data_IF_187413309961
#
_entry.id   IF_187413309961
#
_cell.length_a   1.000
_cell.length_b   1.000
_cell.length_c   1.000
_cell.angle_alpha   90.00
_cell.angle_beta   90.00
_cell.angle_gamma   90.00
#
_symmetry.space_group_name_H-M   'P 1'
#
loop_
_entity.id
_entity.type
_entity.pdbx_description
1 polymer ?
#
# COMPACT_ATOMS: atom_id res chain seq x y z
N UNK A 1 31.91 14.58 -12.01
CA UNK A 1 30.49 14.55 -12.20
C UNK A 1 29.92 13.05 -11.31
N UNK A 2 29.83 13.50 -10.08
CA UNK A 2 29.22 11.77 -9.21
C UNK A 2 27.62 11.70 -9.87
N UNK A 3 28.29 9.77 -9.62
CA UNK A 3 26.80 9.25 -10.17
C UNK A 3 26.56 9.05 -8.35
N UNK A 4 25.04 9.70 -8.70
CA UNK A 4 24.69 9.22 -7.27
C UNK A 4 24.73 7.98 -6.88
N UNK A 5 24.74 7.46 -6.01
CA UNK A 5 24.69 5.56 -6.33
C UNK A 5 23.27 5.74 -5.59
N UNK A 6 22.51 5.14 -6.64
CA UNK A 6 21.34 4.41 -6.42
C UNK A 6 21.16 2.96 -5.64
N UNK A 7 20.78 3.93 -4.49
CA UNK A 7 19.84 2.95 -2.95
C UNK A 7 18.84 1.75 -4.31
N UNK A 8 19.29 0.47 -4.00
CA UNK A 8 18.28 -0.68 -4.62
C UNK A 8 18.22 -1.57 -2.98
N UNK A 9 17.21 -1.61 -2.74
CA UNK A 9 17.20 -2.45 -1.60
C UNK A 9 16.65 -3.86 -2.07
N UNK A 10 17.10 -4.84 -1.21
CA UNK A 10 17.20 -5.98 -1.61
C UNK A 10 14.88 -6.50 -1.69
N UNK A 11 14.88 -7.08 -2.59
CA UNK A 11 13.15 -7.51 -2.47
C UNK A 11 13.21 -8.72 -1.89
N UNK A 12 12.32 -8.34 -0.77
CA UNK A 12 11.87 -9.09 1.08
C UNK A 12 11.36 -10.32 0.28
N UNK A 13 11.80 -11.57 0.14
CA UNK A 13 11.40 -12.57 -0.32
C UNK A 13 9.89 -12.60 0.34
N UNK A 14 8.80 -13.55 -0.64
CA UNK A 14 7.62 -13.58 0.29
C UNK A 14 7.58 -14.78 1.04
N UNK A 15 6.64 -14.51 2.39
CA UNK A 15 6.68 -15.70 3.49
C UNK A 15 5.93 -16.77 3.26
N UNK A 16 6.14 -17.49 2.34
CA UNK A 16 4.75 -18.74 1.80
C UNK A 16 3.87 -19.16 2.80
N UNK A 17 4.34 -19.17 4.12
CA UNK A 17 3.45 -19.58 5.39
C UNK A 17 3.49 -18.38 6.17
N UNK A 18 3.10 -17.23 5.60
CA UNK A 18 3.17 -15.99 6.77
C UNK A 18 1.91 -16.17 7.44
N UNK A 19 1.94 -15.49 9.24
CA UNK A 19 0.33 -15.23 9.22
C UNK A 19 -0.21 -14.11 8.66
N UNK A 20 -1.60 -14.38 8.28
CA UNK A 20 -2.30 -13.03 8.40
C UNK A 20 -2.06 -11.78 8.53
N UNK A 21 -2.09 -10.85 8.00
CA UNK A 21 -1.79 -9.18 8.43
C UNK A 21 -3.29 -8.92 9.47
N UNK A 22 -3.02 -8.67 10.49
CA UNK A 22 -4.15 -8.78 11.74
C UNK A 22 -3.45 -7.22 11.73
N UNK A 23 -4.75 -6.16 11.06
CA UNK A 23 -4.91 -4.69 11.51
C UNK A 23 -5.16 -4.15 13.34
N UNK A 24 -4.61 -3.42 13.87
CA UNK A 24 -4.67 -3.00 15.01
C UNK A 24 -5.14 -1.04 15.10
N UNK A 25 -5.92 -0.63 14.82
CA UNK A 25 -6.12 0.65 14.99
C UNK A 25 -7.31 1.06 15.52
N UNK A 26 -7.27 2.13 16.56
CA UNK A 26 -8.44 2.60 17.91
C UNK A 26 -9.53 3.54 16.50
N UNK A 27 -9.22 3.52 15.37
CA UNK A 27 -9.95 4.52 14.42
C UNK A 27 -10.56 3.49 13.43
N UNK A 28 -11.52 3.48 12.89
CA UNK A 28 -12.45 3.12 11.53
C UNK A 28 -11.89 3.84 10.77
N UNK A 29 -11.76 3.68 9.37
CA UNK A 29 -11.35 4.23 8.11
C UNK A 29 -12.21 5.31 7.78
N UNK A 30 -12.47 6.96 7.85
CA UNK A 30 -13.48 7.57 7.67
C UNK A 30 -13.08 8.39 6.01
N UNK A 31 -13.99 9.41 5.72
CA UNK A 31 -14.07 10.35 4.78
C UNK A 31 -13.95 9.45 3.33
N UNK A 32 -13.38 9.61 2.58
CA UNK A 32 -13.18 8.73 1.24
C UNK A 32 -12.36 7.86 1.03
N UNK A 33 -11.75 7.70 2.77
CA UNK A 33 -10.53 6.18 2.99
C UNK A 33 -11.42 4.85 2.54
N UNK A 34 -13.04 4.92 2.96
CA UNK A 34 -13.30 3.20 2.67
C UNK A 34 -13.78 3.02 1.19
N UNK A 35 -14.18 4.05 0.44
CA UNK A 35 -14.15 3.71 -1.61
C UNK A 35 -12.62 3.66 -1.51
N UNK A 36 -11.77 4.10 -1.16
CA UNK A 36 -10.26 4.21 -1.79
C UNK A 36 -9.73 2.53 -1.48
N UNK A 37 -9.95 2.19 -0.37
CA UNK A 37 -9.37 0.94 -0.27
C UNK A 37 -10.40 -0.39 -1.02
N UNK A 38 -12.05 -0.11 -1.19
CA UNK A 38 -12.67 -0.84 -1.66
C UNK A 38 -12.40 -1.12 -3.54
N UNK A 39 -11.55 0.38 -4.11
CA UNK A 39 -11.27 0.20 -5.14
C UNK A 39 -9.81 -0.86 -5.54
N UNK A 40 -9.00 0.05 -4.62
CA UNK A 40 -7.72 -0.78 -4.72
C UNK A 40 -7.38 -1.96 -4.07
N UNK A 41 -7.87 -2.67 -3.59
CA UNK A 41 -8.22 -4.38 -3.55
C UNK A 41 -9.20 -4.77 -4.61
N UNK A 42 -10.14 -4.50 -4.77
CA UNK A 42 -10.93 -5.04 -5.99
C UNK A 42 -9.76 -5.23 -6.91
N UNK A 43 -8.80 -4.22 -7.59
CA UNK A 43 -8.10 -3.62 -8.79
C UNK A 43 -7.18 -4.95 -8.58
N UNK A 44 -6.72 -4.93 -7.45
CA UNK A 44 -5.57 -6.32 -6.90
C UNK A 44 -5.99 -7.44 -7.19
N UNK A 45 -7.32 -7.85 -6.76
CA UNK A 45 -8.01 -8.95 -6.96
C UNK A 45 -8.34 -9.14 -8.77
N UNK A 46 -8.48 -8.45 -9.80
CA UNK A 46 -8.29 -8.31 -10.57
C UNK A 46 -6.96 -8.65 -11.60
N UNK A 47 -5.92 -8.21 -10.94
CA UNK A 47 -4.77 -8.40 -11.62
C UNK A 47 -3.89 -7.21 -12.06
N UNK A 48 -4.64 -6.36 -11.74
CA UNK A 48 -3.93 -4.97 -11.52
C UNK A 48 -2.55 -4.32 -11.18
N UNK A 49 -1.39 -4.71 -11.58
CA UNK A 49 -0.34 -4.56 -10.87
C UNK A 49 0.11 -2.93 -10.68
N UNK A 50 -0.10 -1.95 -11.45
CA UNK A 50 -0.09 -0.59 -11.70
C UNK A 50 -1.33 0.46 -10.80
N UNK A 51 -0.83 0.37 -9.73
CA UNK A 51 -2.30 1.42 -9.20
C UNK A 51 -1.26 2.74 -8.72
N UNK A 52 -2.27 3.76 -8.53
CA UNK A 52 -1.99 5.09 -8.08
C UNK A 52 -3.13 5.81 -7.14
N UNK A 53 -2.25 5.65 -5.43
CA UNK A 53 -3.69 6.28 -4.43
C UNK A 53 -3.15 8.01 -4.43
N UNK A 54 -4.18 8.65 -5.62
CA UNK A 54 -4.05 10.41 -5.29
C UNK A 54 -4.91 10.71 -3.89
N UNK A 55 -3.76 10.71 -2.99
CA UNK A 55 -4.88 11.45 -1.24
C UNK A 55 -4.57 12.75 -1.05
N UNK A 56 -4.57 13.44 -0.66
CA UNK A 56 -4.32 14.96 -0.23
C UNK A 56 -3.69 14.96 1.11
N UNK A 57 -3.00 16.47 1.46
CA UNK A 57 -2.14 16.36 2.46
C UNK A 57 -2.91 15.88 4.16
N UNK A 58 -2.90 15.21 4.71
CA UNK A 58 -3.32 14.81 6.09
C UNK A 58 -4.25 13.58 5.90
N UNK A 59 -4.83 13.37 4.95
CA UNK A 59 -5.71 12.02 5.03
C UNK A 59 -5.79 10.70 4.90
N UNK A 60 -4.28 10.05 5.68
CA UNK A 60 -4.13 9.42 6.71
C UNK A 60 -3.47 8.27 5.37
N UNK A 61 -2.67 8.46 4.54
CA UNK A 61 -2.37 7.41 3.36
C UNK A 61 -1.30 6.31 4.07
N UNK A 62 -1.29 6.31 4.92
CA UNK A 62 -0.43 5.13 5.52
C UNK A 62 -1.21 4.52 6.69
#
# INVERSE_FOLDING_TARGET
>A
MVNPEIFTPPKRIAIEDGAPLRLSSPFEPAGDQPEAIAELTKAIQEGERDQVLLGVTGSGKT
#
